data_IF_229257762899
#
_entry.id   IF_229257762899
#
_cell.length_a   1.000
_cell.length_b   1.000
_cell.length_c   1.000
_cell.angle_alpha   90.00
_cell.angle_beta   90.00
_cell.angle_gamma   90.00
#
_symmetry.space_group_name_H-M   'P 1'
#
loop_
_entity.id
_entity.type
_entity.pdbx_description
1 polymer ?
#
# COMPACT_ATOMS: atom_id res chain seq x y z
N UNK A 1 44.34 15.41 -1.87
CA UNK A 1 44.35 15.19 -2.60
C UNK A 1 45.08 13.51 -1.80
N UNK A 2 44.62 12.08 -2.09
CA UNK A 2 45.08 10.61 -2.29
C UNK A 2 43.64 10.07 -3.04
N UNK A 3 44.37 9.47 -4.00
CA UNK A 3 43.55 8.11 -4.54
C UNK A 3 43.88 6.96 -3.87
N UNK A 4 42.43 6.31 -3.49
CA UNK A 4 42.54 5.09 -3.48
C UNK A 4 41.63 3.90 -4.33
N UNK A 5 42.27 3.71 -5.31
CA UNK A 5 41.75 2.60 -6.04
C UNK A 5 42.15 1.22 -5.21
N UNK A 6 40.69 0.89 -4.88
CA UNK A 6 40.81 -0.55 -4.46
C UNK A 6 40.26 -1.51 -5.67
N UNK A 7 41.96 -1.92 -5.83
CA UNK A 7 42.30 -3.06 -6.73
C UNK A 7 41.21 -4.40 -6.42
N UNK A 8 40.25 -4.71 -7.27
CA UNK A 8 39.43 -5.84 -7.31
C UNK A 8 40.28 -7.02 -7.64
N UNK A 9 40.25 -8.00 -6.99
CA UNK A 9 41.13 -8.96 -7.02
C UNK A 9 40.66 -9.66 -8.33
N UNK A 10 41.15 -10.62 -9.25
CA UNK A 10 40.69 -11.14 -10.02
C UNK A 10 40.51 -12.68 -10.13
N UNK A 11 40.90 -12.85 -8.64
CA UNK A 11 40.21 -14.53 -8.28
C UNK A 11 38.88 -15.08 -7.85
N UNK A 12 38.01 -13.43 -8.07
CA UNK A 12 36.56 -13.65 -7.74
C UNK A 12 35.53 -13.63 -8.99
N UNK A 13 36.68 -13.40 -10.03
CA UNK A 13 35.92 -13.61 -11.49
C UNK A 13 35.97 -15.23 -12.09
N UNK A 14 37.11 -15.79 -11.36
CA UNK A 14 37.19 -17.58 -11.73
C UNK A 14 36.25 -18.38 -11.54
N UNK A 15 35.38 -18.28 -9.93
CA UNK A 15 34.28 -18.77 -9.60
C UNK A 15 33.17 -18.69 -10.64
N UNK A 16 32.96 -17.84 -11.14
CA UNK A 16 31.34 -17.49 -11.91
C UNK A 16 31.24 -18.31 -13.25
N UNK A 17 32.58 -18.67 -13.95
CA UNK A 17 33.09 -19.44 -14.96
C UNK A 17 33.25 -20.60 -15.03
N UNK A 18 33.83 -20.92 -13.58
CA UNK A 18 33.94 -23.00 -13.84
C UNK A 18 32.23 -23.61 -13.35
N UNK A 19 31.43 -23.10 -13.44
CA UNK A 19 29.95 -23.83 -13.29
C UNK A 19 29.68 -24.17 -13.88
N UNK A 20 29.92 -24.01 -15.46
CA UNK A 20 28.96 -24.06 -16.52
C UNK A 20 30.00 -25.09 -17.09
N UNK A 21 30.57 -26.17 -16.64
CA UNK A 21 30.56 -27.66 -17.14
C UNK A 21 29.36 -28.86 -17.21
N UNK A 22 28.68 -29.02 -17.93
CA UNK A 22 28.28 -29.71 -18.67
C UNK A 22 27.05 -30.59 -18.27
N UNK A 23 26.03 -29.90 -18.07
CA UNK A 23 24.64 -30.22 -17.47
C UNK A 23 23.76 -29.46 -18.90
N UNK A 24 22.76 -30.96 -19.28
CA UNK A 24 21.92 -30.46 -20.57
C UNK A 24 20.81 -29.25 -20.71
N UNK A 25 21.11 -28.38 -21.79
CA UNK A 25 20.60 -27.09 -21.88
C UNK A 25 19.44 -27.07 -21.64
N UNK A 26 18.57 -27.69 -20.96
CA UNK A 26 17.07 -27.60 -20.56
C UNK A 26 17.03 -27.56 -19.57
N UNK A 27 18.42 -27.59 -18.21
CA UNK A 27 18.49 -27.29 -16.95
C UNK A 27 19.16 -25.60 -16.65
N UNK A 28 19.21 -25.25 -17.62
CA UNK A 28 20.11 -23.57 -18.06
C UNK A 28 19.11 -22.87 -18.36
N UNK A 29 17.84 -23.63 -19.44
CA UNK A 29 17.12 -22.99 -19.71
C UNK A 29 15.56 -22.47 -18.59
N UNK A 30 15.96 -23.92 -17.69
CA UNK A 30 14.76 -24.08 -16.65
C UNK A 30 15.27 -23.38 -15.57
N UNK A 31 16.58 -23.09 -15.53
CA UNK A 31 16.95 -22.41 -14.22
C UNK A 31 16.65 -20.57 -14.66
N UNK A 32 16.85 -20.33 -15.91
CA UNK A 32 16.67 -18.65 -16.17
C UNK A 32 15.15 -18.46 -16.41
N UNK A 33 14.46 -19.37 -16.87
CA UNK A 33 12.62 -19.11 -16.75
C UNK A 33 12.52 -18.92 -15.23
N UNK A 34 12.91 -19.88 -14.30
CA UNK A 34 12.96 -19.73 -12.61
C UNK A 34 13.07 -18.28 -12.57
N UNK A 35 14.53 -18.08 -12.33
CA UNK A 35 14.94 -16.57 -12.29
C UNK A 35 13.93 -15.74 -13.08
N UNK A 36 13.47 -15.67 -14.28
CA UNK A 36 12.50 -14.70 -14.80
C UNK A 36 11.74 -14.50 -14.13
N UNK A 37 11.06 -15.92 -13.50
CA UNK A 37 9.68 -16.10 -12.91
C UNK A 37 9.66 -15.51 -11.45
N UNK A 38 10.68 -15.53 -10.71
CA UNK A 38 11.14 -15.28 -9.26
C UNK A 38 11.02 -13.41 -9.28
N UNK A 39 12.05 -13.46 -10.37
CA UNK A 39 12.19 -12.11 -10.79
C UNK A 39 10.80 -10.77 -11.17
N UNK A 40 9.71 -11.54 -11.63
CA UNK A 40 8.81 -11.30 -12.19
C UNK A 40 7.73 -10.92 -10.73
N UNK A 41 7.80 -11.65 -9.71
CA UNK A 41 6.90 -12.21 -8.64
C UNK A 41 7.44 -10.99 -7.66
N UNK A 42 8.82 -10.83 -7.59
CA UNK A 42 9.13 -10.23 -6.57
C UNK A 42 8.45 -8.51 -6.97
N UNK A 43 7.84 -7.73 -7.68
CA UNK A 43 7.39 -6.61 -7.52
C UNK A 43 5.87 -6.45 -7.22
N UNK A 44 5.28 -7.36 -5.87
CA UNK A 44 4.02 -7.44 -6.03
C UNK A 44 3.87 -6.80 -4.52
N UNK A 45 4.29 -5.06 -4.68
CA UNK A 45 4.42 -4.38 -3.72
C UNK A 45 2.59 -4.39 -3.32
N UNK A 46 2.50 -5.26 -2.14
CA UNK A 46 1.34 -5.12 -1.38
C UNK A 46 0.66 -3.35 -0.84
N UNK A 47 -0.16 -3.16 -1.18
CA UNK A 47 -0.63 -2.06 -0.24
C UNK A 47 0.45 -2.04 1.25
N UNK A 48 0.74 -0.98 1.88
CA UNK A 48 0.97 -1.68 3.26
C UNK A 48 -0.24 -1.48 4.24
N UNK A 49 0.02 -1.87 5.54
CA UNK A 49 -1.10 -2.68 6.49
C UNK A 49 -1.92 -1.54 6.70
N UNK A 50 -3.44 -1.76 6.48
CA UNK A 50 -4.18 -1.16 7.83
C UNK A 50 -4.53 0.67 6.23
N UNK A 51 -3.63 0.59 5.16
CA UNK A 51 -4.29 1.43 4.22
C UNK A 51 -5.62 1.10 3.34
N UNK A 52 -5.99 -0.15 3.63
CA UNK A 52 -7.41 -0.45 3.12
C UNK A 52 -8.22 -0.68 3.98
N UNK A 53 -9.75 -0.08 3.90
CA UNK A 53 -10.55 -0.53 5.01
C UNK A 53 -11.75 -1.17 3.93
N UNK A 54 -12.56 -1.88 4.12
CA UNK A 54 -13.62 -2.63 3.66
C UNK A 54 -14.88 -2.34 4.85
N UNK A 55 -15.95 -2.24 3.53
CA UNK A 55 -17.36 -1.38 4.55
C UNK A 55 -17.07 -0.36 4.77
N UNK A 56 -16.09 0.75 4.24
CA UNK A 56 -15.69 1.96 4.72
C UNK A 56 -15.13 2.68 3.13
N UNK A 57 -15.30 3.78 3.07
CA UNK A 57 -15.22 4.81 1.84
C UNK A 57 -14.66 6.07 2.64
N UNK A 58 -14.00 6.52 1.87
CA UNK A 58 -13.37 8.20 2.37
C UNK A 58 -14.16 9.23 1.01
N UNK A 59 -15.03 10.34 1.71
CA UNK A 59 -15.52 11.38 0.92
C UNK A 59 -14.49 12.06 0.74
N UNK A 60 -14.20 12.96 -0.25
CA UNK A 60 -12.97 13.91 -0.70
C UNK A 60 -13.50 14.79 -1.53
N UNK A 61 -12.20 15.65 -2.26
CA UNK A 61 -12.73 16.08 -3.35
C UNK A 61 -12.09 14.99 -4.75
N UNK A 62 -13.38 14.27 -4.94
CA UNK A 62 -13.10 13.85 -6.22
C UNK A 62 -12.39 14.43 -7.08
N UNK A 63 -11.39 13.37 -7.72
CA UNK A 63 -10.33 14.11 -9.07
C UNK A 63 -11.19 13.17 -9.98
N UNK A 64 -11.22 12.30 -10.02
CA UNK A 64 -11.42 11.53 -10.88
C UNK A 64 -12.43 10.36 -10.88
N UNK A 65 -13.54 9.81 -11.92
CA UNK A 65 -14.59 8.30 -11.67
C UNK A 65 -14.21 7.73 -12.96
N UNK A 66 -13.59 6.32 -12.46
CA UNK A 66 -12.99 5.85 -13.31
C UNK A 66 -14.16 4.54 -13.10
N UNK A 67 -14.59 4.16 -14.76
CA UNK A 67 -15.37 3.15 -15.10
C UNK A 67 -14.59 2.43 -16.39
N UNK A 68 -15.02 1.05 -16.36
CA UNK A 68 -14.33 0.23 -17.20
C UNK A 68 -13.14 -1.13 -16.48
N UNK A 69 -12.25 -1.25 -16.85
CA UNK A 69 -10.91 -1.89 -16.17
C UNK A 69 -10.70 -1.38 -14.66
N UNK A 70 -10.58 -0.05 -14.26
CA UNK A 70 -10.33 0.37 -13.03
C UNK A 70 -11.39 0.31 -12.02
N UNK A 71 -12.72 -0.05 -12.40
CA UNK A 71 -14.02 -0.16 -11.74
C UNK A 71 -14.34 -1.52 -11.47
N UNK A 72 -13.46 -2.67 -12.19
CA UNK A 72 -13.91 -4.25 -11.64
C UNK A 72 -13.65 -4.85 -10.61
N UNK A 73 -12.33 -4.52 -9.97
CA UNK A 73 -11.89 -4.65 -8.96
C UNK A 73 -11.41 -3.65 -7.86
N UNK A 74 -11.54 -3.57 -6.56
CA UNK A 74 -10.57 -2.90 -5.90
C UNK A 74 -9.05 -2.71 -6.12
N UNK A 75 -8.62 -3.71 -6.22
CA UNK A 75 -6.67 -3.94 -6.72
C UNK A 75 -6.83 -2.90 -8.15
N UNK A 76 -7.96 -3.09 -9.15
CA UNK A 76 -7.51 -1.95 -10.07
C UNK A 76 -7.66 -0.94 -9.72
N UNK A 77 -8.94 -0.51 -8.86
CA UNK A 77 -9.07 0.84 -8.30
C UNK A 77 -7.68 1.29 -7.75
N UNK A 78 -7.16 0.44 -6.55
CA UNK A 78 -5.92 1.02 -6.18
C UNK A 78 -4.63 1.13 -7.09
N UNK A 79 -4.21 0.29 -7.70
CA UNK A 79 -3.67 0.41 -9.16
C UNK A 79 -4.00 1.34 -9.73
N UNK A 80 -5.12 1.80 -10.43
CA UNK A 80 -4.84 2.98 -11.72
C UNK A 80 -4.53 4.60 -10.35
N UNK A 81 -4.91 4.32 -8.98
CA UNK A 81 -5.06 5.21 -8.42
C UNK A 81 -3.08 5.81 -8.08
N UNK A 82 -2.51 4.64 -8.25
CA UNK A 82 -1.12 4.80 -8.02
C UNK A 82 -0.10 5.34 -9.45
N UNK A 83 -0.94 4.84 -10.28
CA UNK A 83 -0.43 5.83 -11.77
C UNK A 83 -0.80 7.18 -11.42
N UNK A 84 -1.85 7.72 -10.61
CA UNK A 84 -1.99 9.29 -10.57
C UNK A 84 -1.29 9.99 -9.64
N UNK A 85 -0.25 10.93 -10.11
CA UNK A 85 0.42 11.87 -8.92
C UNK A 85 -0.85 12.43 -8.18
N UNK A 86 -1.86 12.83 -8.18
CA UNK A 86 -2.80 13.58 -7.83
C UNK A 86 -3.77 13.00 -6.81
N UNK A 87 -3.55 11.61 -6.98
CA UNK A 87 -4.24 10.81 -6.27
C UNK A 87 -3.66 10.66 -4.82
N UNK A 88 -4.67 11.11 -4.04
CA UNK A 88 -4.00 10.48 -2.38
C UNK A 88 -4.70 9.45 -1.78
N UNK A 89 -6.10 8.93 -2.25
CA UNK A 89 -6.61 8.04 -1.84
C UNK A 89 -7.81 7.50 -2.84
N UNK A 90 -8.20 6.35 -2.73
CA UNK A 90 -9.32 5.50 -4.02
C UNK A 90 -10.47 5.11 -2.89
N UNK A 91 -11.53 5.52 -3.57
CA UNK A 91 -12.86 4.43 -3.33
C UNK A 91 -12.83 3.47 -4.18
N UNK A 92 -13.36 2.18 -4.47
CA UNK A 92 -13.90 1.07 -5.17
C UNK A 92 -15.48 0.90 -4.52
N UNK A 93 -16.39 0.90 -5.15
CA UNK A 93 -17.60 0.37 -4.69
C UNK A 93 -18.37 -0.88 -6.05
N UNK A 94 -19.07 -1.53 -5.08
CA UNK A 94 -19.17 -2.58 -5.53
C UNK A 94 -20.36 -2.76 -6.37
N UNK A 95 -20.28 -3.22 -7.57
CA UNK A 95 -21.81 -2.87 -8.30
C UNK A 95 -23.05 -3.64 -7.71
N UNK A 96 -23.92 -3.03 -8.41
CA UNK A 96 -25.39 -4.15 -8.10
C UNK A 96 -26.25 -3.85 -9.22
N UNK A 97 -27.42 -4.50 -8.71
CA UNK A 97 -28.25 -4.75 -10.24
C UNK A 97 -28.53 -2.74 -10.90
N UNK A 98 -28.51 -2.31 -9.92
CA UNK A 98 -28.92 -0.72 -10.20
C UNK A 98 -28.22 0.40 -10.54
N UNK A 99 -26.65 0.18 -10.01
CA UNK A 99 -25.11 0.97 -10.42
C UNK A 99 -24.49 -0.04 -10.52
N UNK A 100 -23.24 0.09 -11.55
CA UNK A 100 -22.28 -0.64 -12.02
C UNK A 100 -21.29 0.00 -10.71
N UNK A 101 -20.08 -0.92 -10.95
CA UNK A 101 -19.60 -0.87 -10.16
C UNK A 101 -18.51 0.57 -9.95
N UNK A 102 -17.89 0.80 -9.61
CA UNK A 102 -17.02 2.51 -9.93
C UNK A 102 -15.78 2.21 -8.92
N UNK A 103 -14.77 3.15 -9.32
CA UNK A 103 -13.79 3.70 -8.88
C UNK A 103 -13.32 4.96 -8.79
N UNK A 104 -13.64 5.97 -7.48
CA UNK A 104 -13.54 6.97 -7.35
C UNK A 104 -11.93 7.73 -6.87
N UNK A 105 -10.89 8.77 -7.30
CA UNK A 105 -9.97 9.02 -6.97
C UNK A 105 -10.45 10.11 -6.03
N UNK A 106 -9.82 10.40 -5.25
CA UNK A 106 -9.42 11.67 -4.17
C UNK A 106 -8.13 12.38 -4.35
N UNK A 107 -8.51 13.81 -4.07
CA UNK A 107 -7.11 14.47 -4.32
C UNK A 107 -6.45 14.53 -3.17
N UNK A 108 -7.64 14.03 -1.24
CA UNK A 108 -6.95 14.07 0.01
C UNK A 108 -7.67 12.87 0.51
N UNK A 109 -7.10 12.28 1.14
CA UNK A 109 -7.09 10.79 2.23
C UNK A 109 -8.14 11.31 3.47
N UNK A 110 -9.32 12.07 3.26
CA UNK A 110 -10.09 12.85 4.62
C UNK A 110 -10.53 11.19 5.64
N UNK A 111 -10.40 11.01 6.86
CA UNK A 111 -11.27 9.70 7.46
C UNK A 111 -11.92 9.03 6.62
N UNK A 112 -11.74 7.48 6.92
CA UNK A 112 -12.87 7.07 6.64
C UNK A 112 -14.45 6.64 7.09
N UNK A 113 -15.30 6.91 6.66
CA UNK A 113 -16.51 6.26 7.18
C UNK A 113 -17.42 5.11 6.72
N UNK A 114 -17.95 4.80 7.09
CA UNK A 114 -18.91 3.61 7.27
C UNK A 114 -19.57 3.27 5.90
N UNK A 115 -19.34 2.29 5.73
CA UNK A 115 -20.20 2.61 4.03
C UNK A 115 -20.32 0.93 3.90
N UNK A 116 -21.19 -0.05 4.04
CA UNK A 116 -21.49 -1.18 2.99
C UNK A 116 -21.42 -1.25 1.70
N UNK A 117 -20.59 -2.16 1.26
CA UNK A 117 -20.25 -2.53 -0.31
C UNK A 117 -19.54 -1.41 -0.89
N UNK A 118 -18.59 -0.47 -0.14
CA UNK A 118 -17.39 0.25 -0.62
C UNK A 118 -15.95 -0.41 0.55
N UNK A 119 -14.96 -0.45 -0.72
CA UNK A 119 -13.70 -0.79 -0.29
C UNK A 119 -13.00 0.88 -0.66
N UNK A 120 -11.86 1.32 0.11
CA UNK A 120 -11.40 2.59 0.24
C UNK A 120 -9.61 2.27 0.73
N UNK A 121 -8.98 2.85 0.35
CA UNK A 121 -8.04 3.01 0.61
C UNK A 121 -6.72 3.98 0.05
N UNK A 122 -5.38 4.00 0.50
CA UNK A 122 -4.71 5.47 0.39
C UNK A 122 -4.16 4.89 -0.82
N UNK A 123 -3.72 6.02 -1.99
CA UNK A 123 -2.30 5.86 -2.50
C UNK A 123 -0.77 5.32 -1.68
N UNK A 124 0.03 4.48 -2.42
CA UNK A 124 1.14 4.14 -1.87
C UNK A 124 2.04 5.03 -1.91
N UNK A 125 2.03 6.13 -2.43
CA UNK A 125 3.19 7.21 -2.10
C UNK A 125 2.89 8.13 -0.77
N UNK A 126 1.23 8.14 -0.32
CA UNK A 126 0.91 8.76 0.75
C UNK A 126 0.98 7.60 2.06
N UNK A 127 0.57 6.69 2.39
CA UNK A 127 0.53 5.39 2.89
C UNK A 127 2.36 5.55 3.31
N UNK A 128 3.23 4.93 2.77
CA UNK A 128 4.71 4.87 2.74
C UNK A 128 5.30 6.12 3.31
N UNK A 129 4.58 7.85 2.94
CA UNK A 129 4.80 9.02 3.73
C UNK A 129 4.08 8.48 5.12
N UNK A 130 3.06 8.88 5.49
CA UNK A 130 2.25 8.30 6.93
C UNK A 130 3.07 7.50 7.52
N UNK A 131 3.93 6.08 7.23
CA UNK A 131 4.70 5.29 8.28
C UNK A 131 6.07 5.75 8.17
N UNK A 132 6.55 6.30 7.06
CA UNK A 132 8.27 7.09 7.53
C UNK A 132 7.62 8.11 8.72
N UNK A 133 6.72 9.10 8.41
CA UNK A 133 6.29 9.91 9.59
C UNK A 133 6.15 9.53 11.35
N UNK A 134 5.49 8.43 10.90
CA UNK A 134 5.61 7.52 12.35
C UNK A 134 6.33 6.91 13.17
N UNK A 135 6.96 6.67 12.18
CA UNK A 135 8.45 5.97 12.97
C UNK A 135 9.16 7.37 13.36
N UNK A 136 9.89 8.58 12.86
CA UNK A 136 10.40 9.75 13.04
C UNK A 136 10.34 9.74 14.87
N UNK A 137 11.60 10.06 15.13
CA UNK A 137 11.69 10.65 16.29
C UNK A 137 11.10 11.65 16.50
N UNK A 138 10.41 12.06 17.61
CA UNK A 138 9.84 13.53 17.84
C UNK A 138 11.04 14.75 17.90
N UNK A 139 11.20 15.71 16.90
CA UNK A 139 12.45 16.59 17.43
C UNK A 139 12.22 17.46 19.09
N UNK A 140 13.49 18.26 19.16
CA UNK A 140 13.39 18.82 19.97
C UNK A 140 12.29 19.83 20.32
N UNK A 141 11.36 20.55 19.44
CA UNK A 141 10.32 21.55 19.95
C UNK A 141 9.16 20.67 19.78
N UNK A 142 8.75 19.91 19.17
CA UNK A 142 7.40 18.19 19.36
C UNK A 142 7.87 17.96 20.69
N UNK A 143 9.48 17.18 21.48
CA UNK A 143 9.00 16.93 22.61
C UNK A 143 8.96 17.67 23.95
N UNK A 144 9.33 19.14 23.88
CA UNK A 144 8.68 20.04 25.03
C UNK A 144 6.90 20.38 24.61
N UNK A 145 6.73 20.42 23.37
CA UNK A 145 5.45 20.22 23.02
C UNK A 145 4.37 19.08 23.78
N UNK A 146 5.03 18.28 23.77
CA UNK A 146 4.30 16.68 24.03
C UNK A 146 4.70 16.78 25.69
N UNK A 147 5.48 17.32 26.22
CA UNK A 147 5.68 17.70 27.20
C UNK A 147 4.46 18.74 28.52
N UNK A 148 4.37 19.35 27.61
CA UNK A 148 3.50 20.93 28.27
C UNK A 148 2.12 19.99 28.20
N UNK A 149 1.69 19.33 27.27
CA UNK A 149 0.87 18.32 26.99
C UNK A 149 0.12 17.42 28.53
N UNK A 150 1.37 17.30 29.48
CA UNK A 150 1.14 16.31 30.38
C UNK A 150 1.03 14.67 29.87
N UNK A 151 1.10 14.02 30.50
CA UNK A 151 0.04 12.54 30.13
C UNK A 151 -1.07 12.34 29.85
N UNK A 152 -1.25 11.89 28.43
CA UNK A 152 -2.71 11.51 28.08
C UNK A 152 -3.86 10.99 28.99
N UNK A 153 -4.56 11.96 29.36
CA UNK A 153 -5.84 10.95 29.89
C UNK A 153 -6.45 10.00 29.12
N UNK A 154 -6.76 8.63 29.67
CA UNK A 154 -6.67 7.93 28.73
C UNK A 154 -8.34 7.60 28.09
N UNK A 155 -8.45 7.84 26.53
CA UNK A 155 -9.56 8.05 25.97
C UNK A 155 -10.76 6.97 27.03
N UNK A 156 -11.76 7.89 27.45
CA UNK A 156 -12.97 7.64 27.85
C UNK A 156 -13.71 6.27 26.65
N UNK A 157 -13.37 5.09 26.47
CA UNK A 157 -14.88 4.64 26.09
C UNK A 157 -15.73 4.74 26.19
N UNK A 158 -16.24 5.78 25.42
CA UNK A 158 -18.27 5.73 25.07
C UNK A 158 -18.20 4.42 24.91
N UNK A 159 -19.15 3.92 25.76
CA UNK A 159 -20.03 2.53 25.43
C UNK A 159 -20.43 3.16 24.36
N UNK A 160 -20.41 1.82 23.27
CA UNK A 160 -20.61 1.76 21.86
C UNK A 160 -22.68 1.67 22.09
N UNK A 161 -23.49 2.40 21.44
CA UNK A 161 -24.86 1.92 21.97
C UNK A 161 -25.10 0.75 21.82
N UNK A 162 -25.37 0.29 22.43
CA UNK A 162 -26.26 -1.05 22.34
C UNK A 162 -27.73 -1.23 21.36
N UNK A 163 -27.08 -2.33 20.14
CA UNK A 163 -28.53 -1.98 19.64
C UNK A 163 -29.41 -3.11 20.29
N UNK A 164 -30.55 -2.57 20.86
CA UNK A 164 -31.70 -3.37 21.47
C UNK A 164 -32.33 -4.52 20.26
N UNK A 165 -32.35 -5.41 21.05
CA UNK A 165 -32.88 -7.25 20.86
C UNK A 165 -34.38 -6.52 20.02
N UNK A 166 -34.43 -6.98 18.78
CA UNK A 166 -35.82 -6.39 18.58
C UNK A 166 -36.82 -7.65 19.05
N UNK A 167 -37.52 -7.73 19.91
CA UNK A 167 -38.41 -8.50 20.56
C UNK A 167 -39.00 -8.87 19.34
N UNK A 168 -39.44 -10.27 18.64
CA UNK A 168 -40.23 -11.01 18.02
C UNK A 168 -41.77 -10.97 18.73
N UNK A 169 -42.42 -10.40 18.31
CA UNK A 169 -44.02 -10.65 18.72
C UNK A 169 -44.59 -12.26 19.32
#
# INVERSE_FOLDING_TARGET
MVSGRGRLDQSQYAAILAYTDGKPVRAHYALMVIIAVLSALAFVQLPPEGAVNEGHERRGGVIARLDGLPAESWQACASACSLNHACAAWTWRVGHTQHPARCEHHASALTPRRHPGAITGLSSRLATQIEAASDRLPDAREREALRALGPAEPARSTPSPEFGEIDPN
#
